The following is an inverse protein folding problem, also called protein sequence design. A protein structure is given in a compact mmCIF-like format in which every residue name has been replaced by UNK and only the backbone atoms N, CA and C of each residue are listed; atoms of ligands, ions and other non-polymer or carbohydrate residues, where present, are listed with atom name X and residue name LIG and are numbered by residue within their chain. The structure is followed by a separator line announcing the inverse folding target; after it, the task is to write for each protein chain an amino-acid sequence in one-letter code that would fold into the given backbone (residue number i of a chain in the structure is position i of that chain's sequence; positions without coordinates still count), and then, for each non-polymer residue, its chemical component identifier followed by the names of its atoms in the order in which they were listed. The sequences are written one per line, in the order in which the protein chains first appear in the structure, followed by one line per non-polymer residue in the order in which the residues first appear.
data_IF_664465476436
#
_entry.id   IF_664465476436
#
_cell.length_a   1.000
_cell.length_b   1.000
_cell.length_c   1.000
_cell.angle_alpha   90.00
_cell.angle_beta   90.00
_cell.angle_gamma   90.00
#
_symmetry.space_group_name_H-M   'P 1'
#
loop_
_entity.id
_entity.type
_entity.pdbx_description
1 polymer ?
#
# COMPACT_ATOMS: atom_id res chain seq x y z
N UNK A 1 33.23 49.47 -34.05
CA UNK A 1 33.62 48.21 -33.06
C UNK A 1 33.94 49.25 -31.78
N UNK A 2 33.04 48.66 -31.49
CA UNK A 2 32.11 49.46 -29.55
C UNK A 2 31.83 47.90 -28.53
N UNK A 3 32.92 48.46 -27.61
CA UNK A 3 33.25 47.83 -26.63
C UNK A 3 32.02 48.11 -25.62
N UNK A 4 31.61 47.72 -25.08
CA UNK A 4 30.53 47.29 -23.96
C UNK A 4 31.64 46.81 -22.53
N UNK A 5 32.11 47.64 -21.95
CA UNK A 5 32.26 47.61 -20.63
C UNK A 5 31.15 47.18 -19.65
N UNK A 6 31.54 46.02 -19.08
CA UNK A 6 30.66 45.09 -18.36
C UNK A 6 30.92 45.77 -16.78
N UNK A 7 29.68 46.52 -16.33
CA UNK A 7 29.98 47.20 -15.38
C UNK A 7 30.19 45.96 -13.98
N UNK A 8 31.13 46.49 -12.84
CA UNK A 8 31.43 46.00 -12.44
C UNK A 8 30.22 46.19 -10.83
N UNK A 9 29.73 44.81 -10.62
CA UNK A 9 28.77 44.95 -9.49
C UNK A 9 29.13 45.12 -8.24
N UNK A 10 28.48 46.21 -7.63
CA UNK A 10 28.84 46.54 -6.37
C UNK A 10 28.70 45.33 -5.39
N UNK A 11 29.95 44.71 -4.39
CA UNK A 11 29.75 43.81 -3.53
C UNK A 11 28.71 43.96 -2.24
N UNK A 12 28.08 45.05 -2.53
CA UNK A 12 27.10 45.67 -1.49
C UNK A 12 25.22 44.68 -2.35
N UNK A 13 25.17 44.67 -3.32
CA UNK A 13 24.17 44.02 -3.61
C UNK A 13 24.63 42.05 -3.41
N UNK A 14 25.54 41.46 -3.55
CA UNK A 14 25.82 40.24 -2.63
C UNK A 14 25.48 40.10 -1.80
N UNK A 15 25.90 40.98 -0.52
CA UNK A 15 25.67 40.42 1.21
C UNK A 15 24.63 40.98 1.36
N UNK A 16 23.54 41.41 0.42
CA UNK A 16 21.74 41.82 0.73
C UNK A 16 21.26 40.80 0.04
N UNK A 17 21.49 39.77 -0.75
CA UNK A 17 21.17 38.80 -1.42
C UNK A 17 21.69 37.19 -0.17
N UNK A 18 22.85 37.51 -0.16
CA UNK A 18 23.04 36.23 0.92
C UNK A 18 22.26 36.18 2.36
N UNK A 19 21.64 37.63 2.90
CA UNK A 19 21.55 38.05 3.89
C UNK A 19 19.34 37.37 3.73
N UNK A 20 19.18 37.99 2.59
CA UNK A 20 17.51 37.21 2.13
C UNK A 20 17.49 36.12 2.33
N UNK A 21 18.55 35.18 1.52
CA UNK A 21 18.54 34.11 1.68
C UNK A 21 18.76 32.96 2.85
N UNK A 22 19.93 33.37 3.88
CA UNK A 22 19.20 33.26 5.15
C UNK A 22 18.00 33.24 5.77
N UNK A 23 17.59 34.38 5.63
CA UNK A 23 16.53 34.70 6.52
C UNK A 23 15.45 33.42 6.09
N UNK A 24 15.21 33.44 4.62
CA UNK A 24 13.94 32.49 4.09
C UNK A 24 14.43 31.26 4.68
N UNK A 25 15.75 30.66 4.74
CA UNK A 25 16.19 29.34 4.84
C UNK A 25 15.89 29.14 6.86
N UNK A 26 16.23 30.81 7.65
CA UNK A 26 16.23 30.65 8.77
C UNK A 26 13.84 30.63 9.27
N UNK A 27 13.31 31.17 8.42
CA UNK A 27 12.02 31.07 8.38
C UNK A 27 11.52 29.88 7.96
N UNK A 28 11.90 29.11 6.88
CA UNK A 28 11.87 27.77 6.70
C UNK A 28 11.52 26.69 7.86
N UNK A 29 13.13 26.91 8.09
CA UNK A 29 13.19 25.81 9.35
C UNK A 29 12.37 26.10 10.35
N UNK A 30 11.96 27.48 10.85
CA UNK A 30 11.45 27.63 12.04
C UNK A 30 9.89 26.95 11.62
N UNK A 31 9.58 27.22 10.63
CA UNK A 31 8.06 26.88 10.03
C UNK A 31 7.67 25.33 10.46
N UNK A 32 8.98 24.31 9.55
CA UNK A 32 8.70 23.24 9.76
C UNK A 32 9.05 22.70 11.45
N UNK A 33 9.73 23.64 11.85
CA UNK A 33 10.06 22.89 13.21
C UNK A 33 9.01 23.17 14.14
N UNK A 34 7.95 24.00 14.07
CA UNK A 34 6.48 24.55 14.64
C UNK A 34 5.58 23.66 14.34
N UNK A 35 5.41 23.37 13.11
CA UNK A 35 4.68 22.08 12.26
C UNK A 35 4.87 21.05 12.72
N UNK A 36 6.32 20.78 12.65
CA UNK A 36 6.55 18.98 13.48
C UNK A 36 5.71 18.86 15.09
N UNK A 37 5.66 19.83 15.54
CA UNK A 37 5.95 19.87 17.40
C UNK A 37 4.66 20.06 17.87
N UNK A 38 3.81 20.46 16.70
CA UNK A 38 2.54 20.63 16.95
C UNK A 38 1.57 19.33 16.94
N UNK A 39 1.74 18.06 18.23
CA UNK A 39 0.77 17.18 18.42
C UNK A 39 -0.90 17.86 18.68
N UNK A 40 -1.32 18.01 17.59
CA UNK A 40 -2.79 17.68 17.84
C UNK A 40 -3.73 17.42 18.82
N UNK A 41 -4.03 18.37 20.08
CA UNK A 41 -4.95 17.68 21.33
C UNK A 41 -6.05 16.83 20.45
N UNK A 42 -5.86 15.15 21.06
CA UNK A 42 -6.90 14.64 20.58
C UNK A 42 -8.30 14.88 21.63
N UNK A 43 -9.13 15.30 20.73
CA UNK A 43 -10.24 15.99 21.79
C UNK A 43 -10.96 14.35 22.19
N UNK A 44 -10.93 14.06 23.68
CA UNK A 44 -11.31 13.50 24.42
C UNK A 44 -12.88 13.76 24.30
N UNK A 45 -13.51 12.73 23.52
CA UNK A 45 -15.33 12.19 23.94
C UNK A 45 -15.68 12.40 24.86
N UNK A 46 -15.86 12.77 25.78
CA UNK A 46 -16.55 12.15 27.19
C UNK A 46 -17.23 10.77 26.99
N UNK A 47 -17.16 9.85 26.93
CA UNK A 47 -17.45 8.65 27.06
C UNK A 47 -17.77 8.61 28.38
N UNK A 48 -19.38 8.94 29.08
CA UNK A 48 -19.91 8.84 30.18
C UNK A 48 -20.30 7.51 30.91
N UNK A 49 -18.88 7.22 32.18
CA UNK A 49 -18.87 6.03 32.47
C UNK A 49 -19.94 5.51 33.28
N UNK A 50 -21.04 4.59 33.65
CA UNK A 50 -21.69 4.41 34.24
C UNK A 50 -21.23 3.69 35.05
N UNK A 51 -20.44 3.42 35.85
CA UNK A 51 -19.84 2.43 37.38
C UNK A 51 -21.11 2.53 37.70
N UNK A 52 -21.69 0.90 38.24
CA UNK A 52 -21.95 0.25 39.08
C UNK A 52 -21.43 -0.64 39.88
N UNK A 53 -21.13 -0.81 40.86
CA UNK A 53 -20.73 -1.62 41.59
C UNK A 53 -22.09 -2.28 42.40
N UNK A 54 -21.63 -3.54 42.32
CA UNK A 54 -22.77 -4.46 43.00
C UNK A 54 -21.89 -4.56 44.24
N UNK A 55 -22.41 -4.20 45.35
CA UNK A 55 -22.16 -4.64 47.05
C UNK A 55 -21.97 -6.08 47.35
N UNK A 56 -20.67 -6.96 47.58
CA UNK A 56 -20.48 -7.94 48.17
C UNK A 56 -21.15 -8.04 49.38
N UNK A 57 -22.27 -8.88 49.65
CA UNK A 57 -22.53 -9.14 51.03
C UNK A 57 -22.30 -10.41 51.47
N UNK A 58 -21.31 -10.83 52.41
CA UNK A 58 -20.89 -11.92 53.14
C UNK A 58 -21.92 -12.32 53.84
N UNK A 59 -22.04 -13.51 53.92
CA UNK A 59 -22.43 -14.80 55.12
C UNK A 59 -22.64 -15.93 54.90
N UNK A 60 -21.59 -16.56 55.35
CA UNK A 60 -21.09 -17.93 55.85
C UNK A 60 -21.67 -18.73 56.68
N UNK A 61 -21.92 -19.96 55.94
CA UNK A 61 -21.43 -20.47 57.18
C UNK A 61 -21.18 -22.06 56.33
N UNK A 62 -19.64 -22.64 56.76
CA UNK A 62 -19.14 -23.71 56.48
C UNK A 62 -20.50 -25.21 57.19
N UNK A 63 -20.20 -25.30 56.00
CA UNK A 63 -20.58 -27.54 56.33
C UNK A 63 -19.52 -28.27 55.41
N UNK A 64 -18.49 -28.65 56.21
CA UNK A 64 -18.26 -29.92 56.01
C UNK A 64 -18.66 -31.00 55.69
N UNK A 65 -18.52 -32.10 54.48
CA UNK A 65 -19.02 -33.32 54.54
C UNK A 65 -18.04 -33.91 53.03
N UNK A 66 -17.42 -35.00 53.57
CA UNK A 66 -16.16 -35.87 52.78
C UNK A 66 -16.74 -36.74 51.93
N UNK A 67 -16.05 -37.58 51.13
CA UNK A 67 -16.28 -37.91 49.75
C UNK A 67 -16.68 -38.84 49.35
N UNK A 68 -17.29 -39.34 48.26
CA UNK A 68 -17.53 -39.96 47.49
C UNK A 68 -17.04 -39.94 46.22
N UNK A 69 -15.92 -41.35 46.38
CA UNK A 69 -15.38 -41.93 44.92
C UNK A 69 -16.58 -42.65 44.16
N UNK A 70 -16.97 -41.64 43.10
CA UNK A 70 -17.19 -42.20 41.34
C UNK A 70 -16.33 -42.94 41.03
N UNK A 71 -16.03 -43.82 40.88
CA UNK A 71 -15.30 -44.07 39.29
C UNK A 71 -15.90 -43.30 37.90
N UNK A 72 -14.72 -42.43 37.51
CA UNK A 72 -15.34 -42.45 36.03
C UNK A 72 -15.23 -43.48 34.94
N UNK A 73 -16.38 -43.65 34.31
CA UNK A 73 -16.22 -44.44 33.16
C UNK A 73 -15.39 -42.98 32.43
N UNK A 74 -14.20 -44.05 31.37
CA UNK A 74 -13.75 -43.17 30.29
C UNK A 74 -14.51 -42.79 28.66
N UNK A 75 -14.76 -41.16 29.28
CA UNK A 75 -15.35 -40.50 28.36
C UNK A 75 -14.48 -40.32 26.87
N UNK A 76 -14.55 -41.23 26.11
CA UNK A 76 -14.40 -41.10 24.88
C UNK A 76 -14.87 -40.02 24.23
N UNK A 77 -13.69 -38.67 24.30
CA UNK A 77 -13.53 -37.63 23.79
C UNK A 77 -14.16 -37.65 21.76
N UNK A 78 -15.17 -37.17 21.55
CA UNK A 78 -15.00 -37.13 19.89
C UNK A 78 -13.69 -36.28 19.46
N UNK A 79 -13.30 -37.39 18.90
CA UNK A 79 -12.04 -36.83 18.25
C UNK A 79 -12.59 -35.54 17.13
N UNK A 80 -12.50 -34.26 17.42
CA UNK A 80 -12.58 -33.73 16.17
C UNK A 80 -12.35 -33.81 14.84
N UNK A 81 -12.92 -33.95 13.95
CA UNK A 81 -12.42 -34.94 12.47
C UNK A 81 -10.94 -33.39 12.51
N UNK A 82 -9.60 -33.87 12.48
CA UNK A 82 -8.80 -33.53 11.36
C UNK A 82 -9.02 -32.57 9.70
N UNK A 83 -9.93 -32.09 9.54
CA UNK A 83 -10.16 -31.41 8.28
C UNK A 83 -8.36 -31.28 7.91
N UNK A 84 -7.95 -31.70 7.15
CA UNK A 84 -6.61 -31.80 6.60
C UNK A 84 -6.71 -30.83 6.06
N UNK A 85 -6.21 -29.52 6.09
CA UNK A 85 -6.06 -28.51 5.04
C UNK A 85 -5.14 -28.94 3.79
N UNK A 86 -5.68 -29.46 3.18
CA UNK A 86 -4.86 -29.60 1.91
C UNK A 86 -4.59 -27.83 1.08
N UNK A 87 -3.55 -27.53 1.33
CA UNK A 87 -3.20 -26.32 0.93
C UNK A 87 -3.54 -26.07 -0.41
N UNK A 88 -4.41 -25.23 -0.51
CA UNK A 88 -5.01 -24.61 -1.95
C UNK A 88 -3.80 -23.72 -2.62
N UNK A 89 -3.39 -24.53 -3.60
CA UNK A 89 -2.36 -23.57 -4.51
C UNK A 89 -3.12 -22.55 -4.95
N UNK A 90 -2.68 -21.01 -5.02
CA UNK A 90 -3.03 -19.92 -5.54
C UNK A 90 -3.68 -19.72 -7.12
N UNK A 91 -4.59 -19.63 -7.10
CA UNK A 91 -4.86 -19.24 -8.88
C UNK A 91 -4.79 -17.99 -9.14
N UNK A 92 -3.85 -17.57 -10.11
CA UNK A 92 -3.40 -16.28 -11.04
C UNK A 92 -3.80 -16.43 -12.42
N UNK A 93 -3.54 -15.15 -12.30
CA UNK A 93 -4.38 -14.48 -13.71
C UNK A 93 -3.77 -13.37 -14.35
N UNK A 94 -3.45 -12.86 -15.51
CA UNK A 94 -3.09 -11.86 -16.01
C UNK A 94 -4.09 -10.88 -15.60
N UNK A 95 -3.63 -9.11 -15.00
CA UNK A 95 -4.53 -8.56 -14.51
C UNK A 95 -5.35 -7.82 -16.10
N UNK A 96 -4.67 -7.96 -17.28
CA UNK A 96 -5.25 -7.06 -18.24
C UNK A 96 -4.26 -8.09 -19.47
N UNK A 97 -5.65 -8.12 -20.74
CA UNK A 97 -5.02 -9.01 -21.80
C UNK A 97 -4.09 -7.51 -22.68
N UNK A 98 -2.80 -7.80 -22.87
CA UNK A 98 -2.27 -6.96 -23.62
C UNK A 98 -0.65 -7.46 -23.84
N UNK A 99 0.27 -6.66 -24.23
CA UNK A 99 1.86 -6.74 -24.86
C UNK A 99 2.53 -6.25 -23.65
N UNK A 100 3.81 -7.17 -23.10
CA UNK A 100 4.33 -6.53 -22.33
C UNK A 100 5.31 -5.36 -22.97
N UNK A 101 5.10 -4.06 -22.35
CA UNK A 101 6.19 -3.16 -23.24
C UNK A 101 7.52 -2.57 -22.38
N UNK A 102 6.89 -2.95 -20.83
CA UNK A 102 8.42 -2.79 -19.79
C UNK A 102 8.28 -4.07 -18.57
N UNK A 103 9.91 -4.71 -18.84
CA UNK A 103 9.87 -5.94 -18.12
C UNK A 103 10.58 -5.51 -16.71
N UNK A 104 10.29 -6.48 -15.69
CA UNK A 104 10.66 -6.47 -14.06
C UNK A 104 12.09 -6.53 -14.60
N UNK A 105 12.78 -5.36 -13.43
CA UNK A 105 14.09 -5.18 -13.97
C UNK A 105 14.48 -4.17 -12.37
N UNK A 106 14.76 -5.23 -11.70
CA UNK A 106 15.12 -4.99 -10.05
C UNK A 106 16.87 -5.33 -10.21
N UNK A 107 17.65 -6.12 -10.71
CA UNK A 107 18.79 -6.26 -10.74
C UNK A 107 19.44 -5.88 -12.03
N UNK A 108 18.93 -4.86 -12.33
CA UNK A 108 19.34 -4.33 -13.83
C UNK A 108 18.42 -2.99 -14.13
N UNK A 109 19.12 -2.04 -14.75
CA UNK A 109 18.81 -1.02 -15.12
C UNK A 109 18.02 -0.61 -16.50
N UNK A 110 17.37 -0.38 -16.98
CA UNK A 110 15.95 0.21 -17.56
C UNK A 110 15.89 1.67 -18.15
N UNK A 111 15.88 1.88 -19.67
CA UNK A 111 15.62 3.14 -19.39
C UNK A 111 14.32 3.85 -19.88
N UNK A 112 14.05 5.07 -18.78
CA UNK A 112 12.73 5.29 -18.58
C UNK A 112 12.62 6.34 -19.86
N UNK A 113 11.63 6.64 -20.85
CA UNK A 113 11.51 7.33 -21.88
C UNK A 113 10.91 8.92 -21.59
N UNK A 114 10.09 8.49 -20.29
CA UNK A 114 9.48 10.25 -20.12
C UNK A 114 10.55 10.47 -19.19
N UNK A 115 11.38 10.23 -17.89
CA UNK A 115 12.38 10.58 -17.09
C UNK A 115 13.71 10.96 -18.23
N UNK A 116 14.56 10.43 -18.99
CA UNK A 116 15.26 10.08 -19.72
C UNK A 116 16.33 9.68 -18.69
N UNK A 117 16.33 8.34 -18.06
CA UNK A 117 17.02 8.12 -17.22
C UNK A 117 17.30 6.84 -16.82
N UNK A 118 18.04 6.03 -16.79
CA UNK A 118 18.24 4.74 -16.29
C UNK A 118 17.90 4.40 -15.15
N UNK A 119 16.76 3.36 -14.63
CA UNK A 119 16.46 3.02 -13.34
C UNK A 119 15.94 1.55 -13.36
N UNK A 120 15.79 1.13 -12.32
CA UNK A 120 15.26 -0.36 -11.85
C UNK A 120 13.80 -0.21 -12.33
N UNK A 121 13.10 -0.97 -12.33
CA UNK A 121 11.56 -1.21 -12.59
C UNK A 121 11.17 -2.50 -11.50
N UNK A 122 10.10 -1.99 -10.85
CA UNK A 122 9.62 -2.88 -10.11
C UNK A 122 8.83 -3.60 -9.85
N UNK A 123 8.18 -4.02 -11.57
CA UNK A 123 6.68 -4.51 -12.26
C UNK A 123 6.79 -4.54 -13.52
N UNK A 124 5.87 -4.82 -14.07
CA UNK A 124 5.79 -4.95 -15.81
C UNK A 124 4.69 -4.10 -16.40
N UNK A 125 5.00 -3.14 -17.37
CA UNK A 125 4.16 -2.80 -17.97
C UNK A 125 3.34 -3.27 -19.09
N UNK A 126 1.90 -3.58 -19.21
CA UNK A 126 1.13 -3.97 -19.99
C UNK A 126 0.25 -2.71 -21.02
N UNK A 127 0.73 -3.49 -21.54
CA UNK A 127 0.07 -2.25 -23.03
C UNK A 127 -1.81 -2.22 -23.20
N UNK A 128 -2.34 -1.26 -22.82
CA UNK A 128 -3.70 -1.47 -22.68
C UNK A 128 -4.37 -0.41 -23.69
N UNK A 129 -5.97 -0.46 -24.43
CA UNK A 129 -6.41 0.85 -24.47
C UNK A 129 -7.16 1.42 -23.32
N UNK A 130 -7.39 2.65 -23.51
CA UNK A 130 -8.17 3.12 -22.43
C UNK A 130 -9.39 2.85 -21.96
N UNK A 131 -9.85 2.49 -20.75
CA UNK A 131 -10.98 1.85 -20.69
C UNK A 131 -11.33 0.73 -20.81
N UNK A 132 -9.92 -0.32 -20.79
CA UNK A 132 -9.66 -1.79 -20.91
C UNK A 132 -9.84 -2.18 -19.59
N UNK A 133 -10.60 -3.07 -19.31
CA UNK A 133 -10.70 -3.52 -17.79
C UNK A 133 -9.53 -4.15 -17.34
N UNK A 134 -9.41 -3.63 -16.10
CA UNK A 134 -8.12 -4.24 -14.82
C UNK A 134 -9.08 -5.14 -14.51
N UNK A 135 -8.36 -6.41 -13.84
CA UNK A 135 -9.00 -7.72 -12.86
C UNK A 135 -7.93 -7.74 -11.71
N UNK A 136 -8.54 -8.18 -10.55
CA UNK A 136 -7.30 -8.67 -9.90
C UNK A 136 -7.03 -10.10 -10.50
N UNK A 137 -5.09 -10.38 -10.07
CA UNK A 137 -4.58 -11.22 -10.65
C UNK A 137 -4.57 -12.37 -9.46
N UNK A 138 -5.33 -12.60 -8.43
CA UNK A 138 -5.53 -13.57 -7.74
C UNK A 138 -6.73 -13.15 -6.70
N UNK A 139 -6.91 -14.27 -5.90
CA UNK A 139 -7.62 -14.20 -4.77
C UNK A 139 -7.11 -13.11 -3.50
N UNK A 140 -8.01 -12.31 -2.99
CA UNK A 140 -7.23 -11.47 -1.89
C UNK A 140 -8.13 -10.46 -1.48
N UNK A 141 -7.57 -9.64 -0.75
CA UNK A 141 -8.54 -7.99 0.27
C UNK A 141 -7.75 -7.19 -0.58
N UNK A 142 -8.51 -6.43 -0.87
CA UNK A 142 -8.31 -4.81 -1.32
C UNK A 142 -7.32 -4.41 0.05
N UNK A 143 -6.24 -3.75 -0.33
CA UNK A 143 -5.31 -3.00 1.14
C UNK A 143 -5.69 -1.67 1.09
N UNK A 144 -5.53 -0.83 -0.20
CA UNK A 144 -5.99 0.47 -0.33
C UNK A 144 -6.07 0.95 -1.56
N UNK A 145 -6.51 1.77 -1.91
CA UNK A 145 -6.89 2.60 -2.91
C UNK A 145 -6.61 3.87 -3.07
N UNK A 146 -5.69 4.90 -3.95
CA UNK A 146 -5.28 5.61 -3.67
C UNK A 146 -5.10 6.18 -5.11
N UNK A 147 -4.84 7.67 -5.35
CA UNK A 147 -4.34 8.61 -6.03
C UNK A 147 -2.97 8.91 -5.81
N UNK A 148 -2.02 8.11 -6.89
CA UNK A 148 -0.22 8.50 -6.32
C UNK A 148 0.44 9.52 -7.76
N UNK A 149 0.84 10.76 -7.13
CA UNK A 149 1.16 11.58 -7.76
C UNK A 149 1.90 12.13 -8.93
N UNK A 150 2.69 9.92 -9.54
CA UNK A 150 3.34 9.88 -10.37
C UNK A 150 2.91 8.77 -11.45
N UNK A 151 2.39 7.93 -10.49
CA UNK A 151 1.75 6.68 -11.43
C UNK A 151 0.38 6.47 -11.55
N UNK A 152 -0.61 7.37 -10.98
CA UNK A 152 -2.07 7.36 -11.09
C UNK A 152 -2.81 6.91 -10.18
N UNK A 153 -3.63 6.57 -10.47
CA UNK A 153 -5.08 6.10 -9.20
C UNK A 153 -4.26 4.39 -9.25
N UNK A 154 -4.08 3.95 -8.17
CA UNK A 154 -3.71 3.09 -7.86
C UNK A 154 -4.29 2.08 -6.94
N UNK A 155 -4.49 0.52 -7.25
CA UNK A 155 -4.97 -0.48 -6.13
C UNK A 155 -4.49 -1.39 -5.85
N UNK A 156 -4.35 -1.46 -4.47
CA UNK A 156 -2.86 -2.51 -4.08
C UNK A 156 -3.71 -4.00 -3.42
N UNK A 157 -4.14 -4.70 -3.53
CA UNK A 157 -4.52 -6.03 -2.67
C UNK A 157 -3.20 -7.04 -2.07
N UNK A 158 -3.74 -7.38 -0.95
CA UNK A 158 -3.15 -8.45 -0.47
C UNK A 158 -3.88 -9.43 -0.42
N UNK A 159 -2.70 -10.62 -0.54
CA UNK A 159 -2.95 -11.94 -1.33
C UNK A 159 -2.78 -13.13 -0.43
N UNK A 160 -3.09 -14.52 -0.18
CA UNK A 160 -2.06 -14.88 0.90
C UNK A 160 -0.63 -15.57 0.38
N UNK A 161 0.19 -16.15 1.36
CA UNK A 161 1.37 -16.55 1.48
C UNK A 161 2.31 -15.12 1.85
N UNK A 162 2.03 -13.72 1.95
CA UNK A 162 2.40 -13.20 2.14
C UNK A 162 2.55 -12.18 0.20
N UNK A 163 2.32 -12.46 -0.62
CA UNK A 163 1.98 -11.25 -1.69
C UNK A 163 1.37 -10.67 -1.48
N UNK A 164 1.41 -9.18 -2.58
CA UNK A 164 0.71 -7.49 -2.22
C UNK A 164 0.88 -7.79 -4.04
N UNK A 165 -0.09 -8.07 -4.33
CA UNK A 165 -0.43 -7.28 -6.32
C UNK A 165 -0.23 -5.29 -6.36
N UNK A 166 0.28 -4.79 -7.11
CA UNK A 166 -0.39 -3.44 -6.83
C UNK A 166 -0.29 -3.07 -8.48
N UNK A 167 -1.50 -1.93 -8.82
CA UNK A 167 -2.22 -1.83 -9.56
C UNK A 167 -1.97 -0.62 -10.33
N UNK A 168 -1.41 0.13 -11.44
CA UNK A 168 -1.39 1.71 -11.19
C UNK A 168 -1.75 1.97 -12.81
N UNK A 169 -1.47 3.43 -12.93
CA UNK A 169 -2.05 3.79 -13.84
C UNK A 169 -3.54 3.36 -14.46
N UNK A 170 -4.61 3.62 -13.57
CA UNK A 170 -5.77 3.00 -13.66
C UNK A 170 -6.56 4.75 -13.80
N UNK A 171 -8.08 4.58 -14.29
CA UNK A 171 -8.60 5.55 -14.17
C UNK A 171 -8.96 6.12 -13.02
N UNK A 172 -10.06 7.23 -12.50
CA UNK A 172 -10.37 7.28 -11.79
C UNK A 172 -11.38 6.64 -10.91
N UNK A 173 -12.62 6.41 -11.87
CA UNK A 173 -13.21 5.30 -11.30
C UNK A 173 -12.78 3.82 -11.54
N UNK A 174 -12.51 3.42 -9.91
CA UNK A 174 -12.42 2.03 -9.44
C UNK A 174 -13.45 1.49 -9.57
N UNK A 175 -13.34 0.22 -9.32
CA UNK A 175 -14.63 -0.87 -8.92
C UNK A 175 -14.80 -1.43 -7.26
N UNK A 176 -13.68 -0.99 -6.47
CA UNK A 176 -13.58 -1.71 -5.13
C UNK A 176 -12.59 -0.72 -4.76
N UNK A 177 -13.30 -0.80 -3.39
CA UNK A 177 -12.40 -0.18 -2.10
C UNK A 177 -11.83 -1.13 -0.93
N UNK A 178 -10.88 -0.28 0.06
CA UNK A 178 -10.04 -0.71 0.70
C UNK A 178 -11.13 -1.78 1.63
N UNK A 179 -10.38 -2.54 2.04
CA UNK A 179 -11.33 -3.91 2.66
C UNK A 179 -12.06 -4.81 2.16
N UNK A 180 -12.43 -4.83 0.88
CA UNK A 180 -12.91 -5.11 -0.40
C UNK A 180 -12.31 -6.78 -0.51
N UNK A 181 -13.36 -7.79 -0.33
CA UNK A 181 -12.68 -9.35 -0.64
C UNK A 181 -12.86 -9.21 -2.24
N UNK A 182 -11.68 -9.89 -3.46
CA UNK A 182 -11.81 -9.97 -4.31
C UNK A 182 -11.48 -11.28 -4.98
N UNK A 183 -11.65 -11.98 -5.93
CA UNK A 183 -11.48 -13.22 -6.64
C UNK A 183 -10.61 -12.68 -7.96
N UNK A 184 -9.91 -14.15 -8.60
CA UNK A 184 -8.97 -13.86 -9.64
C UNK A 184 -10.01 -13.83 -10.26
N UNK A 185 -9.68 -12.67 -11.55
CA UNK A 185 -10.30 -12.22 -12.80
C UNK A 185 -11.83 -11.32 -12.62
N UNK A 186 -12.17 -10.62 -11.09
CA UNK A 186 -12.71 -10.00 -10.66
C UNK A 186 -12.58 -8.08 -11.78
N UNK A 187 -13.27 -7.76 -12.09
CA UNK A 187 -12.73 -6.31 -12.38
C UNK A 187 -12.85 -5.72 -11.16
N UNK A 188 -11.60 -4.80 -11.04
CA UNK A 188 -11.01 -3.82 -10.26
C UNK A 188 -10.84 -2.28 -10.77
N UNK A 189 -11.02 -1.93 -11.48
CA UNK A 189 -10.93 -1.10 -12.26
C UNK A 189 -10.73 -1.01 -14.27
N UNK A 190 -10.31 0.30 -14.73
CA UNK A 190 -9.86 0.74 -15.81
C UNK A 190 -8.69 1.00 -16.26
N UNK A 191 -7.81 0.65 -17.31
CA UNK A 191 -6.52 1.22 -17.37
C UNK A 191 -6.76 3.08 -18.46
N UNK A 192 -5.94 3.39 -18.14
CA UNK A 192 -6.15 4.73 -18.04
C UNK A 192 -4.41 5.24 -18.69
N UNK A 193 -4.26 7.03 -18.95
CA UNK A 193 -3.25 7.68 -18.90
C UNK A 193 -2.47 8.16 -17.83
N UNK A 194 -2.99 7.83 -16.91
CA UNK A 194 -2.49 8.72 -15.31
C UNK A 194 -1.41 8.42 -14.81
N UNK A 195 -0.59 7.44 -15.21
CA UNK A 195 0.53 7.41 -14.59
C UNK A 195 1.93 8.61 -15.55
N UNK A 196 1.99 9.49 -14.57
CA UNK A 196 2.68 10.67 -15.23
C UNK A 196 4.14 10.37 -15.46
N UNK A 197 5.07 9.28 -14.55
CA UNK A 197 6.18 9.47 -14.36
C UNK A 197 6.53 8.06 -15.75
N UNK A 198 5.27 7.38 -16.40
CA UNK A 198 5.40 6.51 -17.63
C UNK A 198 4.57 7.11 -18.57
N UNK A 199 3.96 7.98 -18.81
CA UNK A 199 3.40 8.94 -20.04
C UNK A 199 4.23 9.23 -21.14
N UNK A 200 5.64 8.54 -21.65
CA UNK A 200 5.81 8.55 -22.48
C UNK A 200 5.44 7.18 -23.93
N UNK A 201 5.13 6.10 -22.69
CA UNK A 201 4.91 4.58 -23.48
C UNK A 201 3.42 4.21 -23.29
N UNK A 202 2.70 5.73 -23.87
CA UNK A 202 1.44 5.32 -23.94
C UNK A 202 0.20 4.94 -23.05
N UNK A 203 -1.01 4.46 -22.69
CA UNK A 203 -2.20 3.53 -22.12
C UNK A 203 -1.47 2.48 -21.86
N UNK A 204 -1.04 2.47 -20.61
CA UNK A 204 -0.59 0.75 -20.15
C UNK A 204 -1.21 0.53 -19.11
N UNK A 205 -1.06 -0.26 -18.00
CA UNK A 205 -1.39 -0.82 -16.76
C UNK A 205 -0.29 -1.42 -16.25
N UNK A 206 0.42 -0.41 -15.05
CA UNK A 206 1.48 -1.12 -14.48
C UNK A 206 1.45 -1.92 -13.43
N UNK A 207 1.91 -2.93 -13.48
CA UNK A 207 1.87 -4.16 -12.57
C UNK A 207 2.60 -4.58 -12.01
N UNK A 208 3.13 -4.34 -10.43
CA UNK A 208 3.70 -4.84 -9.74
C UNK A 208 3.21 -5.83 -8.66
N UNK A 209 4.24 -6.81 -8.40
CA UNK A 209 4.41 -7.76 -7.17
C UNK A 209 5.14 -7.91 -6.56
N UNK A 210 4.70 -7.71 -4.83
CA UNK A 210 5.83 -7.88 -3.29
C UNK A 210 5.30 -9.15 -2.92
N UNK A 211 6.10 -9.71 -2.32
CA UNK A 211 6.09 -11.10 -1.32
C UNK A 211 7.11 -10.63 0.09
N UNK A 212 6.09 -10.71 1.24
CA UNK A 212 6.61 -10.10 2.06
C UNK A 212 8.06 -8.73 2.19
N UNK A 213 7.16 -7.63 1.32
CA UNK A 213 7.77 -6.27 1.00
C UNK A 213 8.46 -6.83 0.60
N UNK A 214 9.11 -7.59 -0.20
CA UNK A 214 10.51 -7.71 -1.34
C UNK A 214 9.71 -7.78 -2.63
N UNK A 215 10.25 -6.90 -3.56
CA UNK A 215 9.95 -6.89 -4.64
C UNK A 215 10.43 -8.01 -5.73
N UNK A 216 9.44 -8.83 -6.43
CA UNK A 216 9.46 -10.33 -7.11
C UNK A 216 9.08 -10.30 -8.74
N UNK A 217 9.69 -10.75 -9.78
CA UNK A 217 8.82 -11.10 -10.63
C UNK A 217 7.39 -10.85 -10.51
N UNK A 218 6.58 -10.06 -11.74
CA UNK A 218 4.90 -10.71 -11.62
C UNK A 218 5.09 -11.81 -12.62
N UNK A 219 5.91 -12.54 -13.62
CA UNK A 219 6.19 -13.56 -14.36
C UNK A 219 6.04 -14.79 -13.41
N UNK A 220 7.06 -14.41 -12.50
CA UNK A 220 6.88 -15.92 -11.60
C UNK A 220 5.62 -15.96 -10.69
N UNK A 221 5.05 -14.91 -10.70
CA UNK A 221 3.92 -14.87 -9.59
C UNK A 221 2.91 -15.29 -10.38
N UNK A 222 2.62 -14.79 -11.66
CA UNK A 222 1.43 -15.06 -12.54
C UNK A 222 1.64 -17.05 -12.94
N UNK A 223 2.84 -17.48 -13.19
CA UNK A 223 3.32 -18.88 -13.69
C UNK A 223 3.00 -19.80 -12.44
N UNK A 224 2.43 -19.57 -11.32
CA UNK A 224 1.62 -20.40 -10.19
C UNK A 224 1.24 -21.06 -10.69
N UNK A 225 0.50 -21.59 -11.61
CA UNK A 225 -0.60 -22.68 -12.05
C UNK A 225 -0.60 -23.55 -11.46
#
# INVERSE_FOLDING_TARGET
MSNKKFGSANGKGYYIALILCAVAVGISGYLYYTSSNTEKPVEEQDVVSATQTPEIREDVPVVATQPAQQEADPVTRPTRPQVEVVPKKMQTVSPVDGEIISVYAMDSLTYNATTRDWRTHNGVDIAAEEGTVVRAAADGTVYTVYEDDTMGMTVVIRHEDGYVTTYSSLGQEVAVASGDSVKAGQKIGCADTSALLESAIGCHVHFGVTRDNVPVDPAEFLSQE
#
